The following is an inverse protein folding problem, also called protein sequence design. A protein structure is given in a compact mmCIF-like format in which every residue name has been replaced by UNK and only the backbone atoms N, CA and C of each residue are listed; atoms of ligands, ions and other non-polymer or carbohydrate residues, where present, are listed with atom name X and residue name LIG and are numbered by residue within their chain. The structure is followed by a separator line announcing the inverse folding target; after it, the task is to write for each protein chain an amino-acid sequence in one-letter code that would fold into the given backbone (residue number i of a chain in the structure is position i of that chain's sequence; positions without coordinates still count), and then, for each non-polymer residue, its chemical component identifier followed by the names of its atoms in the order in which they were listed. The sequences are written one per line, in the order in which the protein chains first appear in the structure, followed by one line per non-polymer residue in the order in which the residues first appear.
data_IF_164735443671
#
_entry.id   IF_164735443671
#
_cell.length_a   1.000
_cell.length_b   1.000
_cell.length_c   1.000
_cell.angle_alpha   90.00
_cell.angle_beta   90.00
_cell.angle_gamma   90.00
#
_symmetry.space_group_name_H-M   'P 1'
#
loop_
_entity.id
_entity.type
_entity.pdbx_description
1 polymer ?
#
# COMPACT_ATOMS: atom_id res chain seq x y z
N UNK A 1 24.60 2.98 -0.53
CA UNK A 1 23.94 4.52 -0.32
C UNK A 1 22.15 3.99 -0.96
N UNK A 2 21.07 3.86 -0.26
CA UNK A 2 20.08 3.54 0.20
C UNK A 2 18.81 4.16 -1.24
N UNK A 3 19.82 5.08 -2.33
CA UNK A 3 19.06 5.67 -3.04
C UNK A 3 18.57 5.11 -4.39
N UNK A 4 18.80 3.93 -4.51
CA UNK A 4 18.40 3.15 -5.47
C UNK A 4 17.11 2.37 -5.20
N UNK A 5 16.21 2.55 -4.46
CA UNK A 5 14.78 1.81 -4.30
C UNK A 5 13.35 3.15 -3.81
N UNK A 6 13.91 4.42 -4.01
CA UNK A 6 13.25 5.53 -3.75
C UNK A 6 13.08 6.37 -5.08
N UNK A 7 11.74 6.36 -5.28
CA UNK A 7 10.97 6.90 -6.18
C UNK A 7 10.24 7.98 -6.15
N UNK A 8 10.37 9.45 -6.42
CA UNK A 8 10.02 10.51 -6.82
C UNK A 8 9.14 10.89 -7.37
N UNK A 9 7.94 11.60 -7.46
CA UNK A 9 7.17 12.54 -8.33
C UNK A 9 6.11 13.96 -7.45
N UNK A 10 6.71 14.60 -8.61
CA UNK A 10 5.35 15.28 -8.09
C UNK A 10 3.92 15.46 -8.65
N UNK A 11 3.12 15.33 -7.85
CA UNK A 11 1.39 15.43 -8.39
C UNK A 11 1.26 16.67 -8.20
N UNK A 12 -0.24 16.93 -8.93
CA UNK A 12 -1.20 17.71 -8.60
C UNK A 12 -2.26 17.24 -8.08
N UNK A 13 -2.75 17.36 -7.14
CA UNK A 13 -4.31 16.81 -6.61
C UNK A 13 -5.09 17.85 -5.93
N UNK A 14 -6.50 18.25 -6.80
CA UNK A 14 -7.29 19.37 -6.75
C UNK A 14 -6.66 20.89 -6.51
N UNK A 15 -5.24 20.66 -6.96
CA UNK A 15 -5.00 22.17 -7.43
C UNK A 15 -3.64 22.63 -6.56
N UNK A 16 -3.67 21.66 -6.01
CA UNK A 16 -2.18 21.79 -4.67
C UNK A 16 -1.35 20.72 -5.16
N UNK A 17 -0.37 20.84 -5.28
CA UNK A 17 1.18 20.07 -4.95
C UNK A 17 1.46 19.26 -4.48
N UNK A 18 1.70 17.77 -4.44
CA UNK A 18 2.21 16.98 -3.51
C UNK A 18 3.18 16.35 -4.17
N UNK A 19 4.16 15.73 -3.05
CA UNK A 19 5.24 15.05 -3.36
C UNK A 19 4.95 14.08 -2.98
N UNK A 20 5.12 12.79 -3.88
CA UNK A 20 4.88 11.34 -3.96
C UNK A 20 6.29 10.34 -3.78
N UNK A 21 6.39 9.96 -2.45
CA UNK A 21 7.79 9.18 -2.78
C UNK A 21 7.59 7.99 -2.57
N UNK A 22 8.02 6.75 -3.41
CA UNK A 22 7.92 5.53 -3.55
C UNK A 22 9.17 4.78 -2.65
N UNK A 23 8.95 4.04 -1.70
CA UNK A 23 9.68 3.46 -1.75
C UNK A 23 9.44 1.98 -1.71
N UNK A 24 10.23 1.33 -2.76
CA UNK A 24 10.53 -0.28 -3.30
C UNK A 24 11.24 -1.34 -2.50
N UNK A 25 11.18 -1.97 -1.20
CA UNK A 25 12.29 -3.06 -0.76
C UNK A 25 12.61 -4.12 -1.87
N UNK A 26 11.86 -4.46 -2.46
CA UNK A 26 12.38 -5.30 -3.31
C UNK A 26 13.16 -5.44 -4.39
N UNK A 27 13.16 -4.49 -4.92
CA UNK A 27 14.40 -3.90 -5.72
C UNK A 27 15.80 -3.86 -5.39
N UNK A 28 16.09 -4.75 -4.82
CA UNK A 28 17.36 -4.67 -3.43
C UNK A 28 17.62 -5.89 -3.19
N UNK A 29 16.65 -6.78 -2.83
CA UNK A 29 16.52 -7.75 -2.01
C UNK A 29 16.22 -9.31 -2.18
N UNK A 30 16.98 -10.34 -2.88
CA UNK A 30 16.68 -11.69 -2.46
C UNK A 30 15.01 -11.60 -2.18
N UNK A 31 14.98 -12.89 -2.34
CA UNK A 31 13.68 -13.32 -2.13
C UNK A 31 13.12 -13.80 -0.63
N UNK A 32 14.27 -12.68 0.50
CA UNK A 32 13.52 -12.57 1.48
C UNK A 32 11.98 -12.22 1.91
N UNK A 33 11.10 -12.60 2.43
CA UNK A 33 10.05 -11.72 2.93
C UNK A 33 9.79 -10.82 4.16
N UNK A 34 10.93 -10.29 4.52
CA UNK A 34 11.55 -9.53 5.46
C UNK A 34 10.86 -7.59 5.26
N UNK A 35 10.14 -7.06 5.73
CA UNK A 35 9.76 -5.57 5.50
C UNK A 35 11.35 -5.11 6.18
N UNK A 36 11.87 -3.89 5.36
CA UNK A 36 12.94 -3.31 6.45
C UNK A 36 12.04 -2.40 7.38
N UNK A 37 12.87 -2.32 8.95
CA UNK A 37 12.36 -1.50 9.30
C UNK A 37 11.81 0.08 9.31
N UNK A 38 12.78 0.03 8.19
CA UNK A 38 12.96 1.76 8.08
C UNK A 38 11.55 2.59 7.04
N UNK A 39 11.15 2.02 6.33
CA UNK A 39 9.54 2.23 5.84
C UNK A 39 8.46 2.56 6.76
N UNK A 40 8.81 1.34 8.11
CA UNK A 40 7.63 1.77 9.11
C UNK A 40 7.47 2.91 10.07
N UNK A 41 8.51 3.21 9.81
CA UNK A 41 9.26 4.88 10.54
C UNK A 41 7.95 5.75 9.84
N UNK A 42 8.24 6.01 8.67
CA UNK A 42 7.84 7.44 8.19
C UNK A 42 6.82 6.71 6.95
N UNK A 43 6.40 5.81 6.50
CA UNK A 43 5.58 5.59 5.60
C UNK A 43 4.31 6.45 5.79
N UNK A 44 3.64 7.00 5.21
CA UNK A 44 1.94 7.69 5.19
C UNK A 44 0.99 6.87 4.81
N UNK A 45 1.88 5.90 4.21
CA UNK A 45 0.61 4.09 3.63
C UNK A 45 1.48 3.40 3.00
N UNK A 46 1.07 2.02 3.10
CA UNK A 46 1.37 0.89 2.86
C UNK A 46 1.19 0.23 1.53
N UNK A 47 1.78 -0.34 0.32
CA UNK A 47 1.03 -0.92 -0.85
C UNK A 47 1.88 -2.44 -0.68
N UNK A 48 0.98 -3.67 -0.35
CA UNK A 48 1.41 -4.85 -0.01
C UNK A 48 0.79 -5.39 -1.06
N UNK A 49 2.12 -6.12 -1.57
CA UNK A 49 1.05 -7.10 -3.64
C UNK A 49 1.71 -8.50 -3.08
N UNK A 50 0.50 -9.26 -3.29
CA UNK A 50 1.32 -10.31 -3.75
C UNK A 50 0.91 -11.15 -5.41
N UNK A 51 1.26 -12.01 -5.99
CA UNK A 51 0.81 -12.65 -7.44
C UNK A 51 -0.74 -13.79 -7.25
N UNK A 52 -1.47 -13.26 -8.02
CA UNK A 52 -3.02 -14.46 -7.86
C UNK A 52 -2.01 -15.93 -8.42
N UNK A 53 -1.11 -15.82 -9.07
CA UNK A 53 -0.76 -17.08 -9.60
C UNK A 53 0.79 -18.14 -8.21
N UNK A 54 0.73 -16.88 -7.10
CA UNK A 54 1.93 -17.82 -6.61
C UNK A 54 1.42 -17.73 -5.11
N UNK A 55 0.63 -18.56 -4.73
CA UNK A 55 0.62 -18.98 -2.89
C UNK A 55 1.51 -18.35 -2.07
N UNK A 56 2.85 -18.59 -2.27
CA UNK A 56 4.39 -18.22 -1.64
C UNK A 56 4.40 -17.09 -1.29
N UNK A 57 4.02 -15.83 -2.51
CA UNK A 57 3.55 -14.71 -2.80
C UNK A 57 2.72 -13.96 -1.69
N UNK A 58 1.67 -14.72 -1.65
CA UNK A 58 0.25 -14.65 -0.58
C UNK A 58 0.53 -14.72 0.67
N UNK A 59 1.13 -15.84 1.05
CA UNK A 59 1.78 -16.18 2.33
C UNK A 59 2.88 -15.00 2.99
N UNK A 60 3.77 -14.70 1.96
CA UNK A 60 4.92 -13.34 2.28
C UNK A 60 4.05 -12.46 2.34
N UNK A 61 2.99 -11.68 1.73
CA UNK A 61 1.73 -10.86 2.03
C UNK A 61 1.26 -10.93 3.30
N UNK A 62 0.66 -11.81 3.82
CA UNK A 62 0.07 -12.03 5.11
C UNK A 62 1.31 -11.77 6.08
N UNK A 63 2.25 -12.43 6.11
CA UNK A 63 3.80 -12.08 7.02
C UNK A 63 4.08 -10.62 6.98
N UNK A 64 3.70 -9.83 6.30
CA UNK A 64 4.10 -8.33 6.04
C UNK A 64 2.91 -7.88 6.70
N UNK A 65 1.65 -7.92 6.84
CA UNK A 65 0.81 -7.66 6.65
C UNK A 65 0.50 -7.68 8.32
N UNK A 66 0.85 -8.70 8.99
CA UNK A 66 1.31 -8.83 10.71
C UNK A 66 2.28 -8.17 10.88
N UNK A 67 3.32 -8.11 10.48
CA UNK A 67 4.58 -6.68 10.59
C UNK A 67 3.82 -5.43 10.67
N UNK A 68 3.54 -5.14 9.82
CA UNK A 68 2.67 -3.69 9.63
C UNK A 68 1.78 -3.40 10.61
N UNK A 69 1.11 -4.48 11.12
CA UNK A 69 -0.15 -4.25 12.23
C UNK A 69 0.58 -4.20 14.12
N UNK A 70 1.96 -4.90 13.88
CA UNK A 70 2.57 -4.84 15.06
C UNK A 70 3.58 -3.26 15.32
N UNK A 71 3.58 -2.71 14.43
CA UNK A 71 4.20 -1.09 14.69
C UNK A 71 3.12 -0.22 15.19
N UNK A 72 1.94 -1.04 15.34
CA UNK A 72 1.17 0.10 15.86
C UNK A 72 0.53 1.53 15.23
N UNK A 73 0.67 1.39 13.61
CA UNK A 73 0.56 2.86 13.07
C UNK A 73 -0.72 2.81 12.24
N UNK A 74 -1.49 3.84 12.40
CA UNK A 74 -3.00 3.87 12.06
C UNK A 74 -2.86 4.38 10.59
N UNK A 75 -2.12 3.48 10.27
CA UNK A 75 -1.60 4.28 8.67
C UNK A 75 -2.19 3.05 7.47
N UNK A 76 -2.92 3.68 6.20
CA UNK A 76 -3.73 2.92 5.10
C UNK A 76 -2.88 2.00 4.76
N UNK A 77 -3.54 0.96 4.43
CA UNK A 77 -2.91 -0.67 3.95
C UNK A 77 -3.70 -0.75 2.72
N UNK A 78 -3.14 -1.07 1.47
CA UNK A 78 -3.87 -1.63 0.26
C UNK A 78 -3.06 -2.89 0.58
N UNK A 79 -4.24 -4.20 -0.06
CA UNK A 79 -3.69 -5.48 -0.42
C UNK A 79 -3.87 -5.47 -1.63
N UNK A 80 -2.73 -6.10 -2.74
CA UNK A 80 -3.05 -6.03 -3.90
C UNK A 80 -2.82 -7.74 -4.54
N UNK A 81 -4.08 -8.31 -5.05
CA UNK A 81 -3.67 -9.66 -6.07
C UNK A 81 -3.25 -9.02 -7.37
N UNK A 82 -2.22 -8.94 -7.85
CA UNK A 82 -1.67 -8.96 -9.17
C UNK A 82 -1.29 -10.02 -9.83
N UNK A 83 -1.18 -9.84 -11.41
CA UNK A 83 -1.45 -11.20 -12.40
C UNK A 83 -2.63 -11.27 -12.27
N UNK A 84 -4.14 -10.40 -12.28
CA UNK A 84 -5.18 -11.23 -12.22
C UNK A 84 -5.61 -11.80 -13.70
N UNK A 85 -4.87 -10.63 -14.92
CA UNK A 85 -5.13 -11.88 -16.24
C UNK A 85 -4.85 -13.34 -16.08
N UNK A 86 -3.65 -14.05 -15.39
CA UNK A 86 -3.43 -15.09 -15.40
C UNK A 86 -4.13 -16.49 -14.91
N UNK A 87 -5.71 -16.06 -15.13
CA UNK A 87 -6.75 -16.74 -14.59
C UNK A 87 -6.46 -18.35 -14.72
N UNK A 88 -5.34 -18.84 -15.63
CA UNK A 88 -5.35 -20.24 -15.91
C UNK A 88 -4.17 -20.95 -14.96
N UNK A 89 -3.38 -20.19 -14.11
CA UNK A 89 -2.48 -20.19 -13.03
C UNK A 89 -2.20 -19.42 -11.84
N UNK A 90 -3.82 -19.36 -11.51
CA UNK A 90 -4.73 -18.99 -10.56
C UNK A 90 -4.04 -20.10 -9.20
N UNK A 91 -3.51 -19.25 -8.13
CA UNK A 91 -3.18 -20.25 -6.80
C UNK A 91 -3.77 -19.95 -5.89
N UNK A 92 -4.50 -18.24 -6.32
CA UNK A 92 -4.65 -17.88 -4.40
C UNK A 92 -6.54 -17.22 -5.34
N UNK A 93 -7.70 -17.73 -4.67
CA UNK A 93 -9.19 -17.02 -4.77
C UNK A 93 -8.98 -15.90 -4.10
N UNK A 94 -9.94 -14.64 -5.25
CA UNK A 94 -10.16 -13.51 -4.81
C UNK A 94 -10.77 -13.93 -3.44
N UNK A 95 -11.46 -14.41 -3.03
CA UNK A 95 -12.39 -14.71 -1.63
C UNK A 95 -11.08 -14.85 -0.67
N UNK A 96 -10.28 -15.57 -0.62
CA UNK A 96 -8.91 -16.02 0.15
C UNK A 96 -8.48 -13.98 0.38
N UNK A 97 -8.07 -13.71 -0.96
CA UNK A 97 -7.52 -11.81 -0.84
C UNK A 97 -8.27 -11.38 -0.50
N UNK A 98 -9.65 -11.51 -0.04
CA UNK A 98 -11.14 -10.27 0.35
C UNK A 98 -11.04 -10.71 1.68
N UNK A 99 -11.17 -12.18 2.21
CA UNK A 99 -10.77 -12.54 3.46
C UNK A 99 -9.56 -12.19 4.38
N UNK A 100 -8.40 -12.14 3.58
CA UNK A 100 -7.45 -11.83 4.48
C UNK A 100 -7.45 -9.91 4.63
N UNK A 101 -7.97 -8.85 3.66
CA UNK A 101 -8.28 -8.12 4.08
C UNK A 101 -8.87 -7.72 4.81
N UNK A 102 -9.85 -8.13 5.08
CA UNK A 102 -10.96 -7.72 6.00
C UNK A 102 -10.28 -8.21 7.62
N UNK A 103 -9.39 -9.39 7.55
CA UNK A 103 -9.09 -9.91 9.08
C UNK A 103 -7.49 -8.57 9.27
N UNK A 104 -7.24 -8.08 8.41
CA UNK A 104 -6.21 -6.89 8.65
C UNK A 104 -6.83 -5.87 8.47
N UNK A 105 -8.03 -5.10 8.24
CA UNK A 105 -9.11 -3.96 8.01
C UNK A 105 -8.04 -3.20 6.80
N UNK A 106 -7.68 -3.55 5.50
CA UNK A 106 -6.93 -3.12 4.69
C UNK A 106 -8.12 -3.27 3.28
N UNK A 107 -7.53 -2.59 2.42
CA UNK A 107 -8.44 -2.32 1.16
C UNK A 107 -7.57 -3.54 0.04
N UNK A 108 -8.82 -3.77 -0.59
CA UNK A 108 -8.06 -5.03 -1.29
C UNK A 108 -8.71 -4.72 -3.52
N UNK A 109 -8.21 -5.14 -3.82
CA UNK A 109 -8.41 -5.31 -5.31
C UNK A 109 -7.52 -6.23 -6.17
N UNK A 110 -7.75 -6.54 -6.69
CA UNK A 110 -7.25 -7.33 -7.63
C UNK A 110 -6.78 -6.48 -9.20
N UNK A 111 -5.37 -7.07 -9.81
CA UNK A 111 -4.87 -5.67 -10.43
C UNK A 111 -3.87 -6.71 -11.82
N UNK A 112 -3.99 -6.15 -12.90
CA UNK A 112 -3.02 -6.72 -13.69
C UNK A 112 -2.11 -5.34 -14.07
N UNK A 113 -0.95 -5.77 -13.42
CA UNK A 113 0.12 -4.77 -13.95
C UNK A 113 0.75 -4.63 -15.23
N UNK A 114 0.25 -6.15 -16.19
CA UNK A 114 0.38 -6.19 -17.36
C UNK A 114 -0.10 -5.73 -18.70
N UNK A 115 -1.72 -5.83 -18.57
CA UNK A 115 -2.88 -5.69 -18.74
C UNK A 115 -3.06 -3.96 -18.62
N UNK A 116 -3.17 -3.24 -17.41
CA UNK A 116 -4.03 -2.14 -17.27
C UNK A 116 -3.53 -1.42 -15.82
N UNK A 117 -2.36 -0.45 -16.04
CA UNK A 117 -1.71 0.45 -15.12
C UNK A 117 -2.60 1.75 -14.52
N UNK A 118 -3.57 1.46 -15.65
CA UNK A 118 -4.77 2.74 -14.91
C UNK A 118 -5.15 2.40 -13.76
N UNK A 119 -4.96 1.24 -13.09
CA UNK A 119 -6.57 0.57 -11.76
C UNK A 119 -5.15 1.11 -10.51
N UNK A 120 -3.84 1.07 -11.10
CA UNK A 120 -2.80 1.08 -10.01
C UNK A 120 -2.28 2.08 -9.83
N UNK A 121 -2.61 3.18 -10.68
CA UNK A 121 -2.05 4.69 -10.80
C UNK A 121 -3.50 5.40 -10.22
N UNK A 122 -4.94 4.47 -10.68
CA UNK A 122 -5.98 5.11 -9.74
C UNK A 122 -5.82 4.99 -8.54
N UNK A 123 -5.56 3.72 -8.05
CA UNK A 123 -4.99 3.42 -6.44
C UNK A 123 -4.10 3.88 -5.47
N UNK A 124 -3.18 4.47 -6.17
CA UNK A 124 -2.30 5.12 -5.67
C UNK A 124 -2.83 6.58 -5.20
N UNK A 125 -3.21 7.16 -6.30
CA UNK A 125 -4.01 8.94 -6.43
C UNK A 125 -5.24 8.46 -4.84
N UNK A 126 -6.12 7.45 -5.30
CA UNK A 126 -6.98 6.96 -3.98
C UNK A 126 -6.29 6.75 -2.88
N UNK A 127 -5.32 6.39 -2.46
CA UNK A 127 -4.48 6.06 -1.14
C UNK A 127 -4.29 7.66 -0.75
N UNK A 128 -3.52 8.54 -1.13
CA UNK A 128 -3.42 9.87 -1.31
C UNK A 128 -4.49 10.97 -1.26
N UNK A 129 -5.20 10.69 -1.85
CA UNK A 129 -6.31 11.04 -1.41
C UNK A 129 -6.58 10.99 -0.08
N UNK A 130 -7.37 9.86 0.26
CA UNK A 130 -8.01 9.50 1.96
C UNK A 130 -6.77 10.00 2.58
N UNK A 131 -5.70 10.14 2.72
CA UNK A 131 -4.30 10.53 3.21
C UNK A 131 -4.18 12.23 3.17
N UNK A 132 -4.91 13.13 2.60
CA UNK A 132 -4.86 14.31 2.40
C UNK A 132 -6.32 14.71 3.30
N UNK A 133 -7.44 14.40 3.26
CA UNK A 133 -8.25 14.44 3.71
C UNK A 133 -7.86 14.12 5.82
N UNK A 134 -7.18 13.11 5.39
CA UNK A 134 -6.69 12.89 7.59
C UNK A 134 -6.15 13.96 7.38
N UNK A 135 -4.72 14.08 6.75
CA UNK A 135 -3.99 15.59 7.08
C UNK A 135 -4.61 16.81 7.34
N UNK A 136 -5.64 17.29 6.20
CA UNK A 136 -6.86 18.27 6.31
C UNK A 136 -7.93 18.43 7.87
N UNK A 137 -8.55 16.80 8.39
CA UNK A 137 -9.10 16.56 9.10
C UNK A 137 -8.31 16.83 10.77
N UNK A 138 -7.31 16.19 10.66
CA UNK A 138 -6.12 16.85 11.71
C UNK A 138 -6.05 18.79 12.20
N UNK A 139 -5.56 19.11 10.67
CA UNK A 139 -5.59 20.75 10.89
C UNK A 139 -7.11 21.59 11.47
N UNK A 140 -8.14 20.84 10.95
CA UNK A 140 -9.18 20.84 11.49
C UNK A 140 -9.77 20.81 13.27
N UNK A 141 -9.40 19.64 13.69
CA UNK A 141 -9.24 19.70 15.22
C UNK A 141 -8.44 20.04 16.00
N UNK A 142 -7.46 20.42 15.71
CA UNK A 142 -6.47 21.43 16.15
C UNK A 142 -6.94 22.32 16.25
N UNK A 143 -8.60 23.34 16.02
CA UNK A 143 -8.43 24.40 16.01
C UNK A 143 -10.20 24.37 16.74
N UNK A 144 -10.12 23.51 17.70
CA UNK A 144 -11.53 23.28 18.66
C UNK A 144 -10.46 23.51 20.40
N UNK A 145 -9.45 23.69 20.86
CA UNK A 145 -9.41 23.64 21.82
C UNK A 145 -8.27 24.76 22.28
N UNK A 146 -8.82 26.33 21.40
CA UNK A 146 -8.66 27.62 22.51
C UNK A 146 -10.02 27.95 22.68
N UNK A 147 -10.71 28.04 23.66
CA UNK A 147 -11.89 28.60 24.23
C UNK A 147 -12.35 28.04 25.31
N UNK A 148 -12.09 28.32 26.41
CA UNK A 148 -12.06 29.80 27.19
C UNK A 148 -11.21 29.86 27.90
#
# INVERSE_FOLDING_TARGET
SNANSLYRKRLSIDGRQLNLEIFDPCSQRGDSPHVPEEPLEWADAFVVVYAVSDHVTFLNAKHVLNQIKQGETNVPVCLLGNKQDLCHSRQVSEEEGRSLSLEHRCLFQEVSAAENYLDIARLIRHVMEQMKRRSDCQRYSGKRRKSV
#
